data_IF_977302620258
#
_entry.id   IF_977302620258
#
_cell.length_a   1.000
_cell.length_b   1.000
_cell.length_c   1.000
_cell.angle_alpha   90.00
_cell.angle_beta   90.00
_cell.angle_gamma   90.00
#
_symmetry.space_group_name_H-M   'P 1'
#
loop_
_entity.id
_entity.type
_entity.pdbx_description
1 polymer ?
#
# COMPACT_ATOMS: atom_id res chain seq x y z
N UNK A 1 17.92 -25.19 -2.79
CA UNK A 1 17.34 -24.12 -1.96
C UNK A 1 17.56 -22.86 -2.80
N UNK A 2 16.18 -22.22 -3.12
CA UNK A 2 16.31 -21.23 -4.29
C UNK A 2 16.36 -19.51 -3.15
N UNK A 3 17.49 -19.01 -3.06
CA UNK A 3 17.79 -17.62 -3.29
C UNK A 3 17.02 -16.27 -3.65
N UNK A 4 16.39 -15.83 -2.48
CA UNK A 4 15.25 -14.96 -3.13
C UNK A 4 16.30 -13.34 -3.36
N UNK A 5 16.23 -12.63 -4.75
CA UNK A 5 16.97 -11.51 -4.67
C UNK A 5 16.39 -10.24 -4.13
N UNK A 6 15.32 -10.33 -4.53
CA UNK A 6 14.67 -9.18 -4.07
C UNK A 6 14.66 -8.83 -2.51
N UNK A 7 14.60 -7.45 -1.84
CA UNK A 7 13.77 -7.20 -0.49
C UNK A 7 12.65 -7.43 -0.30
N UNK A 8 11.27 -8.05 -0.77
CA UNK A 8 10.54 -7.81 -0.30
C UNK A 8 9.97 -8.57 1.06
N UNK A 9 9.18 -8.38 1.83
CA UNK A 9 8.94 -8.78 3.35
C UNK A 9 7.44 -8.70 3.19
N UNK A 10 7.18 -10.32 3.34
CA UNK A 10 5.89 -10.46 3.56
C UNK A 10 5.17 -10.54 4.64
N UNK A 11 5.41 -9.27 4.92
CA UNK A 11 4.80 -8.76 6.24
C UNK A 11 3.24 -8.35 6.39
N UNK A 12 2.52 -7.85 6.69
CA UNK A 12 1.07 -6.93 6.88
C UNK A 12 1.51 -5.81 7.46
N UNK A 13 1.05 -5.14 6.60
CA UNK A 13 1.14 -3.73 6.98
C UNK A 13 -0.04 -3.25 7.18
N UNK A 14 -0.77 -2.53 8.06
CA UNK A 14 -2.23 -1.76 8.69
C UNK A 14 -2.09 -0.59 7.71
N UNK A 15 -3.00 -0.28 6.97
CA UNK A 15 -3.00 0.55 6.06
C UNK A 15 -4.34 0.88 6.12
N UNK A 16 -4.43 2.47 5.79
CA UNK A 16 -5.78 3.19 5.71
C UNK A 16 -5.83 3.88 4.41
N UNK A 17 -6.77 3.74 3.50
CA UNK A 17 -7.14 3.96 2.17
C UNK A 17 -7.56 5.12 2.10
N UNK A 18 -7.64 6.65 1.82
CA UNK A 18 -8.48 7.29 1.93
C UNK A 18 -8.69 7.60 0.39
N UNK A 19 -9.57 8.33 -0.35
CA UNK A 19 -9.83 9.26 -1.75
C UNK A 19 -9.24 10.03 -1.68
N UNK A 20 -9.03 10.26 -2.69
CA UNK A 20 -8.66 11.48 -3.26
C UNK A 20 -9.84 12.79 -3.15
N UNK A 21 -9.54 13.90 -2.54
CA UNK A 21 -10.72 15.07 -2.11
C UNK A 21 -11.49 14.67 -3.38
N UNK A 22 -10.97 15.00 -4.79
CA UNK A 22 -11.47 15.06 -5.72
C UNK A 22 -12.36 14.41 -6.60
N UNK A 23 -12.29 12.70 -6.02
CA UNK A 23 -12.51 12.01 -6.87
C UNK A 23 -14.24 11.55 -6.71
N UNK A 24 -14.41 10.85 -7.83
CA UNK A 24 -15.84 10.42 -8.06
C UNK A 24 -16.46 10.06 -6.89
N UNK A 25 -16.04 8.70 -5.94
CA UNK A 25 -16.79 8.64 -4.37
C UNK A 25 -16.26 9.52 -3.57
N UNK A 26 -16.74 10.70 -3.69
CA UNK A 26 -16.61 11.47 -2.91
C UNK A 26 -18.07 11.59 -1.40
N UNK A 27 -18.86 10.37 -1.83
CA UNK A 27 -19.92 9.81 -1.31
C UNK A 27 -19.76 8.37 -0.10
N UNK A 28 -18.87 7.70 -0.55
CA UNK A 28 -18.24 6.50 0.39
C UNK A 28 -17.20 6.96 1.59
N UNK A 29 -16.92 5.82 2.28
CA UNK A 29 -16.28 6.14 3.00
C UNK A 29 -15.13 6.77 3.50
N UNK A 30 -15.05 7.84 3.85
CA UNK A 30 -13.93 8.54 4.48
C UNK A 30 -12.43 7.95 3.89
N UNK A 31 -12.26 6.36 4.59
CA UNK A 31 -11.54 5.77 5.16
C UNK A 31 -11.48 4.71 4.82
N UNK A 32 -10.70 3.49 4.22
CA UNK A 32 -10.97 1.79 4.05
C UNK A 32 -9.52 1.21 4.98
N UNK A 33 -10.25 0.38 5.69
CA UNK A 33 -9.34 -0.27 6.26
C UNK A 33 -8.75 -1.24 5.58
N UNK A 34 -7.50 -1.29 5.60
CA UNK A 34 -6.59 -2.62 4.15
C UNK A 34 -5.58 -2.96 4.89
N UNK A 35 -5.01 -3.78 4.24
CA UNK A 35 -3.47 -4.18 4.96
C UNK A 35 -2.75 -4.64 3.37
N UNK A 36 -1.37 -3.91 3.35
CA UNK A 36 -0.63 -3.83 2.61
C UNK A 36 0.54 -5.17 2.48
N UNK A 37 0.43 -5.64 1.56
CA UNK A 37 1.45 -6.99 1.88
C UNK A 37 2.53 -6.71 0.43
N UNK A 38 3.65 -7.40 0.54
CA UNK A 38 4.45 -7.45 -0.26
C UNK A 38 5.48 -5.80 -0.66
N UNK A 39 5.52 -5.15 0.11
CA UNK A 39 5.96 -4.14 0.07
C UNK A 39 7.27 -3.95 -0.85
N UNK A 40 6.97 -2.79 -1.48
CA UNK A 40 8.10 -2.22 -2.06
C UNK A 40 8.48 -0.58 -2.40
N UNK A 41 9.93 -0.32 -2.77
CA UNK A 41 9.82 1.07 -3.13
C UNK A 41 9.13 1.82 -3.93
N UNK A 42 8.59 1.04 -4.93
CA UNK A 42 7.57 1.11 -6.06
C UNK A 42 6.04 1.00 -5.61
N UNK A 43 6.04 0.31 -4.85
CA UNK A 43 4.65 -0.38 -5.16
C UNK A 43 4.72 -1.39 -3.88
N UNK A 44 3.11 -1.61 -3.63
CA UNK A 44 2.58 -2.59 -3.06
C UNK A 44 1.12 -3.57 -3.50
N UNK A 45 1.22 -4.98 -3.01
CA UNK A 45 -0.48 -5.51 -2.89
C UNK A 45 -1.20 -5.34 -1.65
N UNK A 46 -2.38 -4.68 -1.84
CA UNK A 46 -2.93 -4.09 -1.17
C UNK A 46 -4.28 -4.96 -0.60
N UNK A 47 -4.73 -5.89 0.30
CA UNK A 47 -5.77 -6.52 0.85
C UNK A 47 -6.81 -5.27 0.95
N UNK A 48 -8.04 -5.04 0.29
CA UNK A 48 -9.39 -4.73 0.54
C UNK A 48 -10.15 -5.07 0.58
N UNK A 49 -10.99 -4.72 1.85
CA UNK A 49 -12.50 -5.40 1.39
C UNK A 49 -13.34 -4.17 0.63
N UNK A 50 -13.11 -3.12 0.12
CA UNK A 50 -13.90 -2.17 -1.09
C UNK A 50 -12.77 -2.35 -2.34
N UNK A 51 -13.88 -2.07 -3.34
CA UNK A 51 -13.44 -2.15 -4.31
C UNK A 51 -12.87 -1.13 -5.00
N UNK A 52 -11.33 -0.83 -5.89
CA UNK A 52 -11.26 0.35 -6.22
C UNK A 52 -10.82 0.02 -7.66
N UNK A 53 -11.24 0.88 -8.43
CA UNK A 53 -11.18 1.46 -10.06
C UNK A 53 -9.65 1.12 -10.42
N UNK A 54 -9.70 0.74 -11.84
CA UNK A 54 -8.28 0.60 -12.29
C UNK A 54 -7.82 2.20 -12.80
N UNK A 55 -6.77 2.56 -12.27
CA UNK A 55 -6.14 3.95 -12.75
C UNK A 55 -6.72 5.05 -11.58
N UNK A 56 -7.34 4.56 -10.52
CA UNK A 56 -7.81 5.42 -9.59
C UNK A 56 -6.32 5.91 -8.24
N UNK A 57 -6.56 6.85 -7.78
CA UNK A 57 -5.44 7.84 -7.39
C UNK A 57 -5.47 7.45 -6.42
N UNK A 58 -4.92 7.07 -4.96
CA UNK A 58 -5.78 6.76 -3.50
C UNK A 58 -4.27 7.67 -2.41
N UNK A 59 -4.74 7.64 -1.29
CA UNK A 59 -4.28 8.15 -0.66
C UNK A 59 -3.79 7.35 0.52
N UNK A 60 -2.85 6.74 0.98
CA UNK A 60 -2.44 5.52 1.64
C UNK A 60 -1.61 5.88 2.82
N UNK A 61 -2.08 5.47 3.81
CA UNK A 61 -1.35 5.56 5.50
C UNK A 61 -1.24 4.19 5.89
N UNK A 62 0.33 4.22 5.27
CA UNK A 62 0.99 2.87 5.99
C UNK A 62 1.71 2.56 7.38
N UNK A 63 1.11 1.62 8.43
CA UNK A 63 1.89 1.67 9.31
C UNK A 63 2.97 0.80 9.13
N UNK A 64 4.27 0.94 8.82
CA UNK A 64 5.09 0.37 8.74
C UNK A 64 5.75 -0.56 9.76
N UNK A 65 5.72 -1.91 9.79
CA UNK A 65 6.02 -2.72 10.64
C UNK A 65 7.45 -2.73 11.49
N UNK A 66 8.33 -2.90 10.65
CA UNK A 66 9.63 -2.93 11.15
C UNK A 66 10.23 -1.56 11.63
N UNK A 67 9.68 -0.50 10.60
CA UNK A 67 10.17 0.84 11.40
C UNK A 67 9.75 1.36 12.13
N UNK A 68 8.20 1.10 12.05
CA UNK A 68 7.40 1.48 13.36
C UNK A 68 7.07 3.07 12.90
N UNK A 69 7.31 3.23 11.51
CA UNK A 69 7.23 4.78 11.08
C UNK A 69 5.22 4.53 10.19
N UNK A 70 4.67 6.04 9.83
CA UNK A 70 3.62 5.69 9.04
C UNK A 70 4.33 6.88 8.07
N UNK A 71 3.89 6.22 6.72
CA UNK A 71 4.18 6.75 5.69
C UNK A 71 2.79 7.11 5.08
N UNK A 72 3.07 8.21 4.41
CA UNK A 72 1.80 9.00 3.37
C UNK A 72 2.04 9.03 2.27
N UNK A 73 1.50 8.37 1.39
CA UNK A 73 1.72 8.58 0.22
C UNK A 73 0.52 8.70 -0.99
N UNK A 74 0.45 8.88 -2.43
CA UNK A 74 -0.29 8.29 -3.51
C UNK A 74 -0.20 7.38 -4.09
N UNK A 75 -1.12 6.73 -4.23
CA UNK A 75 -0.59 5.38 -5.12
C UNK A 75 -2.27 5.11 -6.10
N UNK A 76 -1.61 4.36 -7.25
CA UNK A 76 -2.40 4.81 -8.65
C UNK A 76 -2.44 3.14 -8.66
N UNK A 77 -4.08 2.66 -8.61
CA UNK A 77 -4.32 1.39 -9.41
C UNK A 77 -3.99 0.53 -10.41
N UNK A 78 -3.13 -0.34 -10.24
CA UNK A 78 -2.77 -0.83 -11.56
C UNK A 78 -3.69 -1.86 -11.92
N UNK A 79 -3.59 -2.71 -10.98
CA UNK A 79 -4.67 -4.29 -11.19
C UNK A 79 -5.52 -4.06 -10.15
N UNK A 80 -6.46 -5.04 -10.32
CA UNK A 80 -7.02 -5.38 -9.61
C UNK A 80 -7.93 -6.91 -9.65
N UNK A 81 -7.40 -7.71 -8.72
CA UNK A 81 -8.18 -9.51 -8.66
C UNK A 81 -8.88 -9.08 -7.21
N UNK A 82 -9.86 -10.01 -7.36
CA UNK A 82 -10.72 -11.31 -6.41
C UNK A 82 -10.06 -11.83 -5.92
N UNK A 83 -9.87 -12.03 -4.78
CA UNK A 83 -9.01 -13.00 -3.40
C UNK A 83 -10.44 -13.76 -2.97
N UNK A 84 -11.14 -14.80 -3.90
CA UNK A 84 -12.26 -15.42 -3.00
C UNK A 84 -11.96 -16.47 -1.70
N UNK A 85 -10.80 -16.96 -1.62
CA UNK A 85 -10.21 -17.53 -0.70
C UNK A 85 -10.59 -16.52 0.79
N UNK A 86 -10.16 -15.48 0.60
CA UNK A 86 -10.30 -14.44 1.70
C UNK A 86 -11.58 -13.09 1.34
N UNK A 87 -11.64 -13.80 0.04
CA UNK A 87 -13.37 -12.58 -0.23
C UNK A 87 -12.93 -11.37 0.25
N UNK A 88 -11.49 -10.74 -0.34
CA UNK A 88 -10.95 -9.99 -0.47
C UNK A 88 -10.73 -9.03 -1.54
N UNK A 89 -10.56 -7.42 -2.23
CA UNK A 89 -10.18 -7.67 -3.51
C UNK A 89 -8.41 -7.31 -3.21
N UNK A 90 -7.50 -7.91 -4.05
CA UNK A 90 -6.08 -7.68 -3.98
C UNK A 90 -5.87 -6.27 -5.01
N UNK A 91 -5.36 -5.24 -4.87
CA UNK A 91 -4.86 -4.54 -5.81
C UNK A 91 -3.60 -4.39 -5.59
N UNK A 92 -3.31 -4.07 -7.04
CA UNK A 92 -1.81 -3.89 -7.47
C UNK A 92 -1.19 -1.99 -7.60
N UNK A 93 -0.71 -1.57 -6.62
CA UNK A 93 -0.94 -0.36 -6.68
C UNK A 93 0.76 0.30 -6.77
N UNK A 94 1.04 1.25 -7.47
CA UNK A 94 2.25 1.63 -7.78
C UNK A 94 1.87 3.17 -7.00
N UNK A 95 3.80 3.16 -6.53
CA UNK A 95 3.67 4.43 -5.40
C UNK A 95 4.11 5.61 -6.67
N UNK A 96 3.43 7.15 -5.78
CA UNK A 96 3.66 7.87 -6.37
C UNK A 96 4.66 9.22 -5.47
N UNK A 97 5.60 9.40 -5.27
CA UNK A 97 6.55 10.24 -4.21
C UNK A 97 6.72 11.23 -4.33
N UNK A 98 5.82 12.21 -3.76
CA UNK A 98 5.88 13.45 -3.58
C UNK A 98 7.15 14.05 -3.33
N UNK A 99 7.95 13.20 -2.06
CA UNK A 99 9.15 13.50 -1.93
C UNK A 99 10.06 12.30 -1.40
N UNK A 100 11.10 13.03 -1.08
CA UNK A 100 12.44 11.87 -0.72
C UNK A 100 11.91 11.43 0.46
N UNK A 101 11.53 11.92 1.71
CA UNK A 101 10.94 11.38 2.68
C UNK A 101 10.15 10.15 2.71
N UNK A 102 9.20 9.81 2.23
CA UNK A 102 8.42 8.65 2.26
C UNK A 102 9.54 7.55 1.07
N UNK A 103 10.28 7.86 0.80
CA UNK A 103 11.22 6.77 -0.25
C UNK A 103 12.42 6.26 0.68
N UNK A 104 12.82 6.94 2.09
CA UNK A 104 13.57 7.36 3.06
C UNK A 104 12.81 6.25 3.71
N UNK A 105 11.71 6.75 3.82
CA UNK A 105 10.98 5.87 5.61
C UNK A 105 10.79 4.32 4.81
N UNK A 106 10.27 4.19 3.67
CA UNK A 106 10.05 3.21 3.06
C UNK A 106 11.74 2.32 3.03
N UNK A 107 12.65 2.58 3.14
CA UNK A 107 13.84 1.93 3.30
C UNK A 107 14.52 1.49 4.24
N UNK A 108 14.19 2.52 5.16
CA UNK A 108 14.41 1.73 6.68
C UNK A 108 13.69 0.46 6.99
N UNK A 109 12.26 0.54 6.64
CA UNK A 109 11.47 -0.44 6.95
C UNK A 109 11.61 -1.60 6.01
N UNK A 110 12.21 -1.97 4.70
CA UNK A 110 12.96 -2.55 3.90
C UNK A 110 13.93 -3.45 4.54
N UNK A 111 15.15 -2.78 4.61
CA UNK A 111 15.77 -2.84 5.44
C UNK A 111 16.18 -3.13 6.89
N UNK A 112 15.39 -3.15 7.60
CA UNK A 112 14.99 -3.29 9.05
C UNK A 112 16.18 -2.80 9.80
N UNK A 113 16.14 -1.70 9.09
CA UNK A 113 17.39 -0.47 9.86
C UNK A 113 16.92 0.37 11.23
N UNK A 114 17.12 -0.13 12.32
CA UNK A 114 16.73 0.20 13.52
C UNK A 114 17.47 1.76 13.52
N UNK A 115 17.27 2.97 14.17
CA UNK A 115 17.22 4.17 14.13
C UNK A 115 18.26 4.36 15.07
#
# INVERSE_FOLDING_TARGET
>A
MQKRKDRRFKQWNKTVIGAAPNGPNSHGPAEVKAFTYDLSLGGARIHSVERFELGAVLRLNIELVRSRETVSLKGRVKWVKRDEVMNVFELGVEFDHDTSQTIMSLMKNLHGMAP
#
